data_IF_142175611042
#
_entry.id   IF_142175611042
#
_cell.length_a   1.000
_cell.length_b   1.000
_cell.length_c   1.000
_cell.angle_alpha   90.00
_cell.angle_beta   90.00
_cell.angle_gamma   90.00
#
_symmetry.space_group_name_H-M   'P 1'
#
loop_
_entity.id
_entity.type
_entity.pdbx_description
1 polymer ?
#
# COMPACT_ATOMS: atom_id res chain seq x y z
N UNK A 1 -4.61 -22.36 -13.21
CA UNK A 1 -5.32 -21.90 -12.87
C UNK A 1 -5.27 -20.55 -12.30
N UNK A 2 -6.43 -19.45 -12.72
CA UNK A 2 -5.76 -18.38 -12.20
C UNK A 2 -6.62 -17.90 -10.93
N UNK A 3 -5.65 -17.45 -9.34
CA UNK A 3 -7.09 -17.66 -8.09
C UNK A 3 -7.82 -16.40 -8.34
N UNK A 4 -9.26 -17.07 -8.05
CA UNK A 4 -10.52 -15.87 -7.98
C UNK A 4 -10.29 -14.79 -7.50
N UNK A 5 -9.69 -14.33 -7.10
CA UNK A 5 -9.30 -12.92 -5.73
C UNK A 5 -8.85 -12.05 -6.01
N UNK A 6 -8.52 -11.24 -7.58
CA UNK A 6 -8.24 -9.98 -7.27
C UNK A 6 -9.33 -8.85 -7.69
N UNK A 7 -10.79 -9.25 -7.61
CA UNK A 7 -11.71 -8.13 -7.66
C UNK A 7 -11.93 -7.14 -6.88
N UNK A 8 -11.39 -7.37 -5.54
CA UNK A 8 -11.64 -6.58 -4.35
C UNK A 8 -11.25 -5.53 -4.10
N UNK A 9 -9.86 -5.09 -3.87
CA UNK A 9 -9.04 -3.81 -3.69
C UNK A 9 -8.47 -4.02 -5.34
N UNK A 10 -8.69 -4.52 -6.36
CA UNK A 10 -8.07 -3.79 -7.84
C UNK A 10 -9.22 -3.03 -8.06
N UNK A 11 -11.16 -3.35 -8.01
CA UNK A 11 -11.93 -2.27 -7.88
C UNK A 11 -11.72 -1.22 -7.63
N UNK A 12 -10.99 -0.23 -6.49
CA UNK A 12 -11.41 0.51 -5.76
C UNK A 12 -10.35 1.23 -6.87
N UNK A 13 -9.09 0.71 -6.58
CA UNK A 13 -8.31 1.74 -7.22
C UNK A 13 -7.77 2.53 -8.54
N UNK A 14 -8.19 1.51 -9.72
CA UNK A 14 -7.94 2.39 -10.49
C UNK A 14 -9.52 2.75 -10.89
N UNK A 15 -10.19 2.91 -10.68
CA UNK A 15 -11.38 2.58 -10.92
C UNK A 15 -12.14 4.61 -10.55
N UNK A 16 -11.35 4.76 -9.63
CA UNK A 16 -11.68 6.16 -9.03
C UNK A 16 -10.58 6.98 -9.79
N UNK A 17 -9.47 7.17 -9.77
CA UNK A 17 -8.54 7.60 -10.73
C UNK A 17 -8.95 8.28 -12.16
N UNK A 18 -9.87 6.94 -13.34
CA UNK A 18 -9.99 7.84 -14.20
C UNK A 18 -11.25 8.71 -14.03
N UNK A 19 -12.25 8.18 -13.20
CA UNK A 19 -13.21 9.42 -12.98
C UNK A 19 -12.84 10.54 -12.46
N UNK A 20 -11.38 10.57 -11.53
CA UNK A 20 -11.06 11.68 -10.84
C UNK A 20 -10.56 12.55 -12.09
N UNK A 21 -9.61 11.84 -13.13
CA UNK A 21 -8.99 12.81 -14.24
C UNK A 21 -10.25 13.65 -15.16
N UNK A 22 -11.17 13.04 -15.37
CA UNK A 22 -12.70 13.38 -16.12
C UNK A 22 -13.57 14.72 -15.39
N UNK A 23 -13.41 14.41 -14.23
CA UNK A 23 -14.25 15.71 -13.30
C UNK A 23 -13.12 16.39 -12.49
N UNK A 24 -11.76 16.16 -12.13
CA UNK A 24 -11.45 17.03 -11.47
C UNK A 24 -9.95 17.45 -11.29
N UNK A 25 -9.75 17.96 -12.68
CA UNK A 25 -8.54 17.90 -13.32
C UNK A 25 -7.38 18.78 -12.38
N UNK A 26 -7.63 19.74 -11.89
CA UNK A 26 -7.08 20.63 -10.97
C UNK A 26 -6.49 19.80 -9.47
N UNK A 27 -7.29 19.29 -9.08
CA UNK A 27 -7.05 17.96 -7.69
C UNK A 27 -6.61 17.39 -8.10
N UNK A 28 -6.00 16.70 -9.47
CA UNK A 28 -5.18 15.91 -9.70
C UNK A 28 -3.61 16.42 -10.22
N UNK A 29 -3.73 17.55 -10.48
CA UNK A 29 -2.74 18.23 -10.05
C UNK A 29 -1.60 18.98 -9.18
N UNK A 30 -2.85 19.32 -8.28
CA UNK A 30 -2.32 19.53 -6.83
C UNK A 30 -1.55 18.09 -6.22
N UNK A 31 -2.27 17.10 -6.94
CA UNK A 31 -1.53 15.44 -6.22
C UNK A 31 -0.31 15.15 -6.72
N UNK A 32 -0.71 15.65 -7.92
CA UNK A 32 0.85 15.31 -9.02
C UNK A 32 2.00 15.87 -8.11
N UNK A 33 1.04 17.01 -7.77
CA UNK A 33 2.58 18.23 -7.10
C UNK A 33 3.35 17.38 -5.47
N UNK A 34 2.29 16.79 -4.91
CA UNK A 34 2.64 16.02 -3.37
C UNK A 34 3.56 14.85 -3.53
N UNK A 35 3.70 14.26 -5.07
CA UNK A 35 4.27 12.70 -5.33
C UNK A 35 5.55 13.21 -6.49
N UNK A 36 6.34 13.61 -5.93
CA UNK A 36 7.01 14.32 -7.93
C UNK A 36 7.64 12.88 -8.19
N UNK A 37 8.11 13.02 -9.26
CA UNK A 37 8.50 11.66 -9.96
C UNK A 37 7.79 10.81 -10.43
N UNK A 38 7.02 10.49 -9.73
CA UNK A 38 5.98 9.26 -9.87
C UNK A 38 5.30 9.67 -11.18
N UNK A 39 5.06 8.87 -12.44
CA UNK A 39 5.01 8.78 -13.73
C UNK A 39 3.72 7.40 -14.14
N UNK A 40 2.34 8.12 -14.14
CA UNK A 40 1.39 7.18 -14.83
C UNK A 40 0.83 7.12 -13.63
N UNK A 41 -0.77 7.10 -13.99
CA UNK A 41 -2.42 7.54 -13.23
C UNK A 41 -2.13 6.18 -12.03
N UNK A 42 -1.62 5.33 -13.03
CA UNK A 42 -1.17 3.90 -12.04
C UNK A 42 -0.18 3.82 -10.82
N UNK A 43 0.61 4.07 -10.57
CA UNK A 43 2.07 4.33 -10.41
C UNK A 43 1.34 5.19 -9.22
N UNK A 44 0.82 6.82 -9.65
CA UNK A 44 0.26 7.93 -8.82
C UNK A 44 -1.06 6.94 -7.77
N UNK A 45 -1.27 6.24 -8.56
CA UNK A 45 -2.78 5.79 -7.87
C UNK A 45 -2.52 4.61 -6.98
N UNK A 46 -1.54 3.98 -6.97
CA UNK A 46 -1.03 3.04 -5.83
C UNK A 46 -0.45 3.52 -4.96
N UNK A 47 0.49 4.79 -4.81
CA UNK A 47 1.45 5.51 -3.78
C UNK A 47 0.20 6.38 -3.03
N UNK A 48 -0.76 6.81 -3.56
CA UNK A 48 -1.91 8.10 -3.12
C UNK A 48 -2.47 7.37 -2.00
N UNK A 49 -3.24 5.88 -3.10
CA UNK A 49 -3.73 5.05 -1.77
C UNK A 49 -3.12 4.37 -0.75
N UNK A 50 -1.68 3.77 -0.53
CA UNK A 50 -1.16 3.52 0.16
C UNK A 50 -0.95 4.67 1.72
N UNK A 51 -1.11 5.87 0.97
CA UNK A 51 -0.33 6.87 1.64
C UNK A 51 -1.63 7.03 2.52
N UNK A 52 -2.57 7.15 2.01
CA UNK A 52 -4.23 7.68 2.68
C UNK A 52 -4.44 6.49 3.71
N UNK A 53 -4.18 4.86 3.31
CA UNK A 53 -4.85 4.01 4.44
C UNK A 53 -3.95 3.30 5.20
N UNK A 54 -3.23 3.44 4.65
CA UNK A 54 -1.70 2.90 5.54
C UNK A 54 -0.82 3.84 6.39
N UNK A 55 -0.31 4.41 5.75
CA UNK A 55 1.33 5.68 6.13
C UNK A 55 0.13 6.76 7.09
N UNK A 56 -0.90 7.22 6.63
CA UNK A 56 -1.39 8.36 7.06
C UNK A 56 -1.67 8.24 7.78
N UNK A 57 -2.78 7.06 8.33
CA UNK A 57 -3.56 6.27 9.61
C UNK A 57 -2.88 6.14 10.20
N UNK A 58 -1.64 4.90 10.41
CA UNK A 58 -1.04 4.73 11.43
C UNK A 58 0.13 5.79 11.93
N UNK A 59 0.47 7.11 11.25
CA UNK A 59 0.61 8.30 11.85
C UNK A 59 -0.03 9.23 12.67
N UNK A 60 -1.04 9.07 12.22
CA UNK A 60 -2.09 9.83 13.23
C UNK A 60 -2.64 9.73 14.34
N UNK A 61 -2.55 8.16 14.23
CA UNK A 61 -3.02 7.48 15.63
C UNK A 61 -1.86 7.30 16.32
N UNK A 62 -0.41 7.00 15.87
CA UNK A 62 0.36 6.91 17.06
C UNK A 62 0.44 8.40 17.69
N UNK A 63 0.45 9.92 16.68
CA UNK A 63 0.73 10.87 17.25
C UNK A 63 -0.38 10.45 18.70
N UNK A 64 -1.99 10.71 17.99
CA UNK A 64 -2.64 10.54 19.43
C UNK A 64 -2.32 9.80 21.01
N UNK A 65 -1.60 8.40 20.57
CA UNK A 65 -1.36 7.88 21.32
C UNK A 65 -0.23 8.94 22.54
N UNK A 66 0.79 9.36 21.18
CA UNK A 66 1.95 9.89 22.30
C UNK A 66 0.98 10.85 22.78
N UNK A 67 0.63 11.61 22.34
CA UNK A 67 -0.27 13.04 23.26
C UNK A 67 -0.65 12.75 24.74
N UNK A 68 -1.30 11.39 24.83
CA UNK A 68 -1.62 11.26 26.00
C UNK A 68 -0.52 10.26 26.87
N UNK A 69 0.60 10.16 26.46
CA UNK A 69 1.63 9.93 27.06
C UNK A 69 1.53 8.26 27.34
N UNK A 70 0.85 8.03 26.02
CA UNK A 70 1.28 6.23 26.06
C UNK A 70 2.36 5.81 24.83
N UNK A 71 3.01 4.92 25.40
CA UNK A 71 4.33 4.57 24.47
C UNK A 71 3.30 3.92 23.39
N UNK A 72 4.75 4.52 22.04
CA UNK A 72 3.98 3.65 20.76
C UNK A 72 5.39 3.59 19.23
N UNK A 73 5.39 2.78 19.13
CA UNK A 73 6.84 2.76 18.08
C UNK A 73 5.40 2.22 16.87
N UNK A 74 6.51 2.65 15.68
CA UNK A 74 5.89 2.32 14.05
C UNK A 74 7.27 2.40 13.39
N UNK A 75 7.00 0.82 12.51
CA UNK A 75 7.76 0.26 12.10
C UNK A 75 7.71 0.57 10.04
N UNK A 76 8.39 0.38 9.45
CA UNK A 76 8.00 0.44 7.97
C UNK A 76 8.46 -0.99 7.43
N UNK A 77 7.45 -2.28 6.88
CA UNK A 77 7.84 -3.57 6.61
C UNK A 77 8.15 -2.83 4.64
N UNK A 78 9.50 -2.77 4.41
CA UNK A 78 10.02 -3.16 2.66
C UNK A 78 10.36 -4.43 2.29
N UNK A 79 10.62 -5.09 3.14
CA UNK A 79 11.33 -6.57 2.53
C UNK A 79 10.90 -7.51 1.87
N UNK A 80 10.95 -7.45 0.77
CA UNK A 80 10.65 -8.95 -0.41
C UNK A 80 11.65 -10.04 -0.88
N UNK A 81 11.68 -11.04 -0.47
CA UNK A 81 12.35 -12.67 -0.43
C UNK A 81 13.20 -12.20 -2.08
N UNK A 82 13.99 -12.89 -2.13
CA UNK A 82 14.86 -12.25 -3.68
C UNK A 82 14.24 -13.61 -4.57
N UNK A 83 13.49 -14.99 -4.27
CA UNK A 83 12.87 -15.47 -5.02
C UNK A 83 11.61 -15.16 -5.64
N UNK A 84 10.49 -14.10 -4.70
CA UNK A 84 9.46 -12.97 -5.31
C UNK A 84 9.63 -11.86 -5.61
N UNK A 85 11.01 -11.58 -6.11
CA UNK A 85 10.88 -10.06 -7.02
C UNK A 85 10.06 -9.84 -8.09
N UNK A 86 9.83 -10.79 -9.05
CA UNK A 86 9.22 -11.22 -10.11
C UNK A 86 7.69 -10.86 -9.84
N UNK A 87 7.56 -11.40 -8.31
CA UNK A 87 5.46 -11.44 -8.33
C UNK A 87 5.68 -9.90 -7.84
N UNK A 88 6.54 -9.45 -6.72
CA UNK A 88 6.39 -8.53 -6.18
C UNK A 88 6.97 -6.91 -6.52
N UNK A 89 7.24 -7.17 -7.88
CA UNK A 89 7.68 -5.66 -8.68
C UNK A 89 7.64 -4.56 -8.11
N UNK A 90 6.77 -3.82 -7.10
CA UNK A 90 6.53 -2.69 -6.74
C UNK A 90 6.76 -2.91 -5.07
N UNK A 91 7.54 -3.90 -4.77
CA UNK A 91 8.09 -3.87 -2.86
C UNK A 91 7.12 -4.71 -2.44
N UNK A 92 7.30 -4.77 -0.96
CA UNK A 92 6.13 -5.08 0.00
C UNK A 92 4.95 -4.88 -0.31
N UNK A 93 3.85 -6.42 -0.73
CA UNK A 93 2.37 -5.63 -0.26
C UNK A 93 2.08 -6.30 0.72
N UNK A 94 0.15 -5.63 0.68
CA UNK A 94 -0.07 -6.11 2.54
C UNK A 94 -0.02 -7.34 3.08
N UNK A 95 0.33 -7.30 4.19
CA UNK A 95 0.60 -8.69 4.75
C UNK A 95 1.81 -9.53 4.75
N UNK A 96 2.94 -9.12 3.49
CA UNK A 96 3.87 -9.57 3.47
C UNK A 96 4.82 -9.76 4.79
N UNK A 97 4.47 -8.94 6.12
CA UNK A 97 5.49 -8.80 7.46
C UNK A 97 4.73 -9.96 8.06
N UNK A 98 4.05 -10.52 8.01
CA UNK A 98 3.15 -11.86 8.71
C UNK A 98 3.85 -12.68 8.90
N UNK A 99 4.52 -13.50 7.73
CA UNK A 99 4.79 -14.41 8.13
C UNK A 99 6.30 -14.69 8.93
N UNK A 100 7.01 -13.41 8.70
CA UNK A 100 8.32 -12.87 9.61
C UNK A 100 8.04 -12.62 11.11
N UNK A 101 6.71 -12.28 11.34
CA UNK A 101 6.05 -11.76 12.60
C UNK A 101 5.45 -12.95 13.83
N UNK A 102 4.96 -14.25 12.34
CA UNK A 102 4.70 -15.46 13.17
C UNK A 102 5.41 -16.22 13.14
N UNK A 103 6.76 -16.35 12.53
CA UNK A 103 8.02 -17.46 12.24
C UNK A 103 7.32 -18.26 11.42
N UNK A 104 6.18 -17.93 10.39
CA UNK A 104 5.92 -19.50 9.31
C UNK A 104 6.03 -19.32 8.17
N UNK A 105 7.64 -18.57 8.04
CA UNK A 105 7.75 -18.84 6.92
C UNK A 105 8.18 -19.98 5.76
N UNK A 106 8.30 -20.99 6.78
CA UNK A 106 8.36 -22.51 6.07
C UNK A 106 6.89 -23.17 5.83
N UNK A 107 5.71 -22.33 6.14
CA UNK A 107 4.50 -22.68 6.14
C UNK A 107 3.67 -21.71 5.34
N UNK A 108 3.63 -20.10 4.86
CA UNK A 108 3.39 -19.90 4.51
C UNK A 108 3.51 -20.01 2.86
N UNK A 109 2.43 -20.36 2.17
CA UNK A 109 2.85 -20.00 0.82
C UNK A 109 3.04 -18.90 0.25
N UNK A 110 3.65 -18.75 -0.80
CA UNK A 110 4.74 -17.28 -0.86
C UNK A 110 3.54 -16.21 -1.69
N UNK A 111 2.18 -16.89 -2.04
CA UNK A 111 1.38 -15.56 -2.73
C UNK A 111 0.40 -15.51 -1.41
N UNK A 112 0.20 -16.66 -0.66
CA UNK A 112 -1.40 -16.45 0.35
C UNK A 112 -1.70 -15.42 1.31
N UNK A 113 -0.55 -14.03 1.30
CA UNK A 113 -0.92 -13.29 2.25
C UNK A 113 -1.64 -12.27 1.25
N UNK A 114 -2.86 -11.28 1.16
CA UNK A 114 -3.19 -10.60 0.52
C UNK A 114 -3.85 -9.31 1.12
#
# INVERSE_FOLDING_TARGET
MKPAYWPFLASILPVKFKKMRRERRVGLGLIRLLYPGVKGDEALGRQVCRDMVFTTLGYVVMQAQQRIGEPCWRYWFDYVAEAEHNTYANGACHGNEIPYVFDTLTRAEPHAIM
#
